data_IF_616151640345
#
_entry.id   IF_616151640345
#
_cell.length_a   1.000
_cell.length_b   1.000
_cell.length_c   1.000
_cell.angle_alpha   90.00
_cell.angle_beta   90.00
_cell.angle_gamma   90.00
#
_symmetry.space_group_name_H-M   'P 1'
#
loop_
_entity.id
_entity.type
_entity.pdbx_description
1 polymer ?
#
# COMPACT_ATOMS: atom_id res chain seq x y z
N UNK A 1 1.21 28.63 31.85
CA UNK A 1 2.23 29.30 32.27
C UNK A 1 2.90 30.15 31.09
N UNK A 2 3.63 30.99 31.11
CA UNK A 2 4.11 31.97 30.16
C UNK A 2 5.35 31.56 29.95
N UNK A 3 5.55 31.95 28.47
CA UNK A 3 6.79 31.52 28.44
C UNK A 3 8.51 32.17 28.74
N UNK A 4 7.88 33.87 29.37
CA UNK A 4 8.69 34.16 29.94
C UNK A 4 9.22 33.46 31.85
N UNK A 5 8.09 32.57 32.42
CA UNK A 5 8.17 32.02 33.59
C UNK A 5 8.63 30.56 33.54
N UNK A 6 8.15 29.51 32.44
CA UNK A 6 9.69 28.94 32.19
C UNK A 6 10.98 28.72 31.55
N UNK A 7 10.98 30.01 31.65
CA UNK A 7 13.11 30.07 31.21
C UNK A 7 13.81 30.47 32.85
N UNK A 8 12.88 30.82 33.66
CA UNK A 8 13.16 30.87 35.19
C UNK A 8 12.97 29.76 36.23
N UNK A 9 12.77 28.68 35.70
CA UNK A 9 12.55 27.50 36.35
C UNK A 9 13.62 26.98 36.62
N UNK A 10 14.17 26.40 37.89
CA UNK A 10 15.20 25.40 37.85
C UNK A 10 15.28 24.03 37.75
N UNK A 11 16.13 23.82 36.81
CA UNK A 11 15.92 22.12 36.33
C UNK A 11 15.20 20.86 37.37
N UNK A 12 15.45 20.70 38.40
CA UNK A 12 14.85 20.26 39.45
C UNK A 12 13.10 20.33 39.34
N UNK A 13 12.58 21.86 39.64
CA UNK A 13 11.38 22.20 39.22
C UNK A 13 11.26 21.71 38.38
N UNK A 14 11.58 21.68 36.57
CA UNK A 14 11.36 21.80 35.81
C UNK A 14 10.45 20.11 35.73
N UNK A 15 12.04 19.32 35.78
CA UNK A 15 11.70 17.76 36.26
C UNK A 15 10.47 17.37 36.75
N UNK A 16 10.26 17.79 38.37
CA UNK A 16 9.08 17.70 38.86
C UNK A 16 7.89 18.33 37.92
N UNK A 17 8.04 19.21 37.36
CA UNK A 17 6.54 19.92 36.78
C UNK A 17 6.20 18.15 35.26
N UNK A 18 7.27 18.09 35.01
CA UNK A 18 7.16 17.13 33.75
C UNK A 18 6.76 15.99 34.59
N UNK A 19 7.56 15.58 35.53
CA UNK A 19 6.34 14.21 35.54
C UNK A 19 4.95 13.97 36.42
N UNK A 20 4.96 15.71 37.11
CA UNK A 20 3.50 15.97 37.15
C UNK A 20 2.58 16.08 36.18
N UNK A 21 2.69 16.44 35.20
CA UNK A 21 2.57 16.83 33.63
C UNK A 21 2.22 15.40 32.53
N UNK A 22 3.24 14.45 33.37
CA UNK A 22 3.05 13.09 32.29
C UNK A 22 2.25 11.75 32.63
N UNK A 23 1.62 12.50 33.52
CA UNK A 23 0.73 10.99 34.52
C UNK A 23 -0.65 11.47 33.53
N UNK A 24 -0.95 12.28 33.16
CA UNK A 24 -2.55 12.69 32.28
C UNK A 24 -2.35 11.87 30.66
N UNK A 25 -1.11 11.44 30.16
CA UNK A 25 -1.11 10.89 28.89
C UNK A 25 -1.34 9.47 28.59
N UNK A 26 -1.33 8.83 29.96
CA UNK A 26 -1.46 7.62 29.59
C UNK A 26 -2.78 6.78 29.98
N UNK A 27 -3.99 6.16 28.66
CA UNK A 27 -4.90 5.38 28.96
C UNK A 27 -6.14 6.02 28.27
N UNK A 28 -5.85 6.44 26.85
CA UNK A 28 -7.04 5.11 26.00
C UNK A 28 -6.44 4.60 25.53
N UNK A 29 -6.20 2.91 25.72
CA UNK A 29 -5.88 1.95 25.12
C UNK A 29 -6.55 2.14 23.66
N UNK A 30 -5.59 1.94 22.83
CA UNK A 30 -6.31 1.97 21.53
C UNK A 30 -6.82 0.76 21.21
N UNK A 31 -8.43 0.94 20.75
CA UNK A 31 -8.77 -0.37 20.72
C UNK A 31 -8.51 -1.48 19.85
N UNK A 32 -8.77 -2.63 20.35
CA UNK A 32 -8.34 -3.89 19.87
C UNK A 32 -8.27 -3.90 18.38
N UNK A 33 -7.46 -4.17 16.91
CA UNK A 33 -7.76 -3.79 15.69
C UNK A 33 -8.75 -5.56 15.32
N UNK A 34 -9.21 -5.79 15.81
CA UNK A 34 -10.37 -6.60 15.61
C UNK A 34 -11.75 -5.79 15.75
N UNK A 35 -12.04 -5.19 16.97
CA UNK A 35 -12.94 -4.85 17.64
C UNK A 35 -13.42 -3.35 16.20
N UNK A 36 -12.30 -2.47 15.54
CA UNK A 36 -12.83 -1.82 14.92
C UNK A 36 -13.06 -2.19 13.81
N UNK A 37 -12.69 -3.64 13.05
CA UNK A 37 -12.84 -3.68 11.62
C UNK A 37 -13.38 -5.22 11.70
N UNK A 38 -14.92 -5.45 11.07
CA UNK A 38 -15.51 -6.69 11.26
C UNK A 38 -14.48 -7.17 10.08
N UNK A 39 -14.41 -8.79 10.08
CA UNK A 39 -13.53 -9.71 9.09
C UNK A 39 -14.18 -10.08 8.02
N UNK A 40 -15.79 -9.79 7.57
CA UNK A 40 -16.53 -9.97 6.23
C UNK A 40 -15.77 -9.01 5.44
N UNK A 41 -15.39 -9.70 4.47
CA UNK A 41 -16.25 -9.72 3.10
C UNK A 41 -15.70 -10.06 2.11
N UNK A 42 -16.18 -11.08 1.29
CA UNK A 42 -15.51 -11.99 -0.13
C UNK A 42 -15.26 -10.61 -1.26
N UNK A 43 -14.03 -10.84 -1.92
CA UNK A 43 -13.26 -10.13 -2.80
C UNK A 43 -14.23 -10.93 -4.26
N UNK A 44 -14.79 -10.00 -4.80
CA UNK A 44 -15.14 -10.80 -6.23
C UNK A 44 -14.33 -10.06 -7.26
N UNK A 45 -13.90 -10.56 -7.85
CA UNK A 45 -13.17 -10.01 -9.18
C UNK A 45 -13.79 -9.73 -10.26
N UNK A 46 -13.32 -8.46 -10.50
CA UNK A 46 -14.28 -7.74 -11.80
C UNK A 46 -12.62 -8.29 -13.00
N UNK A 47 -12.19 -8.91 -13.44
CA UNK A 47 -11.84 -9.64 -14.76
C UNK A 47 -12.06 -8.16 -15.74
N UNK A 48 -11.25 -7.26 -16.18
CA UNK A 48 -11.39 -6.14 -17.38
C UNK A 48 -10.24 -7.33 -18.03
N UNK A 49 -10.20 -8.08 -18.82
CA UNK A 49 -9.65 -9.42 -19.23
C UNK A 49 -9.60 -8.88 -20.71
N UNK A 50 -8.02 -8.08 -20.60
CA UNK A 50 -6.98 -8.11 -21.94
C UNK A 50 -6.31 -9.16 -21.91
N UNK A 51 -6.85 -10.42 -22.00
CA UNK A 51 -6.24 -11.70 -22.08
C UNK A 51 -5.65 -12.04 -23.10
N UNK A 52 -4.01 -12.02 -23.57
CA UNK A 52 -3.80 -12.86 -25.08
C UNK A 52 -2.78 -13.84 -24.71
N UNK A 53 -2.53 -15.00 -25.20
CA UNK A 53 -2.48 -16.62 -25.06
C UNK A 53 -1.20 -16.09 -24.39
N UNK A 54 -0.06 -14.88 -24.28
CA UNK A 54 1.13 -14.82 -23.35
C UNK A 54 0.92 -13.52 -22.22
N UNK A 55 -0.39 -12.80 -21.93
CA UNK A 55 -0.24 -11.72 -21.02
C UNK A 55 -1.29 -11.38 -19.99
N UNK A 56 -1.46 -10.70 -18.97
CA UNK A 56 -2.72 -10.98 -18.33
C UNK A 56 -2.67 -9.87 -17.37
N UNK A 57 -3.65 -9.28 -17.07
CA UNK A 57 -3.74 -7.70 -16.42
C UNK A 57 -5.13 -8.09 -15.37
N UNK A 58 -4.64 -8.54 -13.86
CA UNK A 58 -5.25 -8.21 -13.21
C UNK A 58 -5.56 -7.37 -11.84
N UNK A 59 -7.14 -6.68 -11.68
CA UNK A 59 -7.69 -6.07 -10.64
C UNK A 59 -8.29 -6.54 -9.68
N UNK A 60 -7.58 -6.50 -8.72
CA UNK A 60 -7.67 -6.96 -7.23
C UNK A 60 -8.55 -5.30 -6.70
N UNK A 61 -9.66 -5.00 -7.08
CA UNK A 61 -10.46 -4.04 -5.97
C UNK A 61 -11.17 -4.52 -5.38
N UNK A 62 -10.74 -2.77 -4.06
CA UNK A 62 -11.96 -3.26 -2.83
C UNK A 62 -13.39 -2.77 -3.03
N UNK A 63 -14.01 -3.43 -2.83
CA UNK A 63 -15.18 -2.95 -2.40
C UNK A 63 -16.15 -2.78 -1.34
N UNK A 64 -15.41 -2.69 -0.43
CA UNK A 64 -15.65 -2.06 0.72
C UNK A 64 -15.36 -0.57 1.58
N UNK A 65 -16.61 0.35 2.11
CA UNK A 65 -15.57 1.20 2.82
C UNK A 65 -14.78 1.34 4.16
N UNK A 66 -14.33 0.42 4.28
CA UNK A 66 -13.36 0.06 5.06
C UNK A 66 -11.83 0.49 4.67
N UNK A 67 -11.74 0.74 3.02
CA UNK A 67 -10.53 1.41 3.06
C UNK A 67 -10.37 2.68 2.67
N UNK A 68 -11.56 3.39 3.06
CA UNK A 68 -11.56 4.47 3.16
C UNK A 68 -11.06 5.60 4.59
N UNK A 69 -10.40 6.51 4.29
CA UNK A 69 -10.18 6.93 5.56
C UNK A 69 -10.83 8.64 5.90
N UNK A 70 -11.73 8.70 6.54
CA UNK A 70 -13.03 9.51 6.68
C UNK A 70 -11.48 10.37 7.75
N UNK A 71 -12.32 11.88 6.96
CA UNK A 71 -11.79 12.95 7.73
C UNK A 71 -10.25 12.87 8.42
N UNK A 72 -9.07 12.57 7.05
CA UNK A 72 -7.72 12.42 7.62
C UNK A 72 -7.34 14.10 7.63
N UNK A 73 -8.03 14.87 7.28
CA UNK A 73 -7.53 16.66 7.74
C UNK A 73 -7.72 16.52 9.65
N UNK A 74 -8.90 16.58 10.27
CA UNK A 74 -9.51 16.91 11.28
C UNK A 74 -8.47 15.58 11.89
N UNK A 75 -8.25 14.54 11.48
CA UNK A 75 -7.63 13.51 12.35
C UNK A 75 -5.93 14.01 12.69
N UNK A 76 -5.16 14.54 11.49
CA UNK A 76 -4.07 15.46 11.67
C UNK A 76 -4.21 16.74 12.17
N UNK A 77 -5.00 17.02 12.38
CA UNK A 77 -5.20 18.46 13.21
C UNK A 77 -5.04 17.66 14.63
N UNK A 78 -6.02 17.13 15.01
CA UNK A 78 -6.10 16.73 16.85
C UNK A 78 -5.33 15.55 16.75
N UNK A 79 -4.56 14.61 15.87
CA UNK A 79 -3.74 13.46 16.84
C UNK A 79 -2.16 13.79 16.08
N UNK A 80 -2.24 14.68 15.12
CA UNK A 80 -0.43 15.14 14.14
C UNK A 80 -0.38 14.21 13.22
N UNK A 81 0.37 14.67 12.70
CA UNK A 81 0.62 13.48 11.22
C UNK A 81 1.40 12.23 11.16
N UNK A 82 2.05 12.08 11.81
CA UNK A 82 2.77 10.58 13.12
C UNK A 82 1.31 9.56 12.99
N UNK A 83 0.66 10.14 13.58
CA UNK A 83 -0.81 9.04 14.27
C UNK A 83 -1.48 8.58 12.57
N UNK A 84 -2.09 10.04 11.94
CA UNK A 84 -2.60 9.43 10.92
C UNK A 84 -1.50 8.58 9.71
N UNK A 85 -0.28 8.44 9.91
CA UNK A 85 0.49 7.82 9.11
C UNK A 85 0.91 6.09 9.39
N UNK A 86 0.37 6.33 10.97
CA UNK A 86 0.62 5.11 11.19
C UNK A 86 -0.90 4.21 11.19
N UNK A 87 -2.12 4.96 10.95
CA UNK A 87 -3.14 4.60 10.18
C UNK A 87 -3.26 3.59 8.80
N UNK A 88 -2.56 4.81 8.29
CA UNK A 88 -2.36 4.65 6.81
C UNK A 88 -1.39 3.46 6.59
N UNK A 89 -0.57 3.15 7.43
CA UNK A 89 0.62 1.99 6.90
C UNK A 89 -0.31 0.91 7.67
N UNK A 90 -1.15 0.54 8.76
CA UNK A 90 -1.87 -0.16 9.04
C UNK A 90 -2.89 -0.62 7.99
N UNK A 91 -3.81 0.39 7.49
CA UNK A 91 -4.81 -0.02 6.52
C UNK A 91 -4.46 -0.97 5.10
N UNK A 92 -3.31 0.23 4.82
CA UNK A 92 -2.47 -0.53 3.46
C UNK A 92 -1.89 -2.16 3.87
N UNK A 93 -1.06 -2.81 4.81
CA UNK A 93 -0.98 -3.67 5.32
C UNK A 93 -1.85 -4.83 5.11
N UNK A 94 -3.54 -4.16 5.95
CA UNK A 94 -4.89 -4.93 5.80
C UNK A 94 -5.59 -5.47 4.54
N UNK A 95 -5.29 -4.43 3.57
CA UNK A 95 -5.30 -3.97 1.81
C UNK A 95 -4.55 -4.95 1.33
N UNK A 96 -4.04 -5.12 1.38
CA UNK A 96 -2.39 -6.29 0.74
C UNK A 96 -2.88 -7.64 1.46
N UNK A 97 -2.88 -7.66 2.61
CA UNK A 97 -3.29 -9.08 3.28
C UNK A 97 -4.08 -10.06 2.64
N UNK A 98 -5.29 -8.95 2.94
CA UNK A 98 -6.66 -9.86 2.22
C UNK A 98 -6.70 -10.21 0.87
N UNK A 99 -5.83 -9.62 0.05
CA UNK A 99 -5.34 -9.93 -1.92
C UNK A 99 -4.30 -11.34 -1.40
N UNK A 100 -3.78 -11.71 -0.53
CA UNK A 100 -2.60 -12.25 -1.04
C UNK A 100 -2.50 -13.54 -1.60
N UNK A 101 -4.01 -14.32 -0.82
CA UNK A 101 -4.44 -15.50 -1.56
C UNK A 101 -5.19 -15.18 -2.82
N UNK A 102 -5.54 -14.30 -3.07
CA UNK A 102 -6.04 -14.17 -4.55
C UNK A 102 -4.84 -14.18 -5.57
N UNK A 103 -4.15 -13.43 -5.38
CA UNK A 103 -2.86 -12.67 -6.13
C UNK A 103 -1.73 -13.80 -6.06
N UNK A 104 -1.47 -14.51 -5.46
CA UNK A 104 -1.05 -15.85 -5.16
C UNK A 104 -1.40 -16.54 -6.19
N UNK A 105 -2.49 -17.45 -5.95
CA UNK A 105 -3.23 -18.39 -6.69
C UNK A 105 -3.47 -17.79 -7.83
N UNK A 106 -3.51 -16.35 -8.37
CA UNK A 106 -3.82 -15.95 -9.83
C UNK A 106 -2.32 -16.58 -10.47
N UNK A 107 -0.65 -16.18 -10.18
CA UNK A 107 -0.29 -16.27 -10.88
C UNK A 107 0.22 -17.19 -11.45
N UNK A 108 0.67 -17.30 -12.94
CA UNK A 108 1.08 -18.29 -13.46
C UNK A 108 1.90 -19.16 -12.84
N UNK A 109 1.66 -20.86 -12.87
CA UNK A 109 1.97 -21.89 -12.44
C UNK A 109 3.44 -22.50 -13.27
N UNK A 110 3.30 -23.05 -14.34
CA UNK A 110 4.23 -23.91 -14.96
C UNK A 110 4.86 -23.21 -15.89
N UNK A 111 5.11 -21.86 -16.03
CA UNK A 111 6.60 -21.21 -16.73
C UNK A 111 6.95 -20.14 -15.79
N UNK A 112 8.28 -19.48 -16.43
CA UNK A 112 8.73 -18.52 -15.74
C UNK A 112 7.76 -17.32 -16.60
N UNK A 113 7.55 -16.20 -15.62
CA UNK A 113 6.37 -15.16 -15.22
C UNK A 113 7.16 -13.71 -14.97
N UNK A 114 6.98 -13.05 -15.60
CA UNK A 114 7.24 -11.47 -15.73
C UNK A 114 6.25 -10.81 -14.39
N UNK A 115 6.29 -10.76 -13.42
CA UNK A 115 5.39 -9.71 -12.74
C UNK A 115 5.96 -8.49 -12.95
N UNK A 116 4.39 -7.22 -12.27
CA UNK A 116 4.95 -6.16 -12.26
C UNK A 116 3.35 -5.99 -10.88
N UNK A 117 3.40 -5.02 -10.15
CA UNK A 117 2.33 -4.93 -9.14
C UNK A 117 2.37 -3.44 -9.19
N UNK A 118 1.07 -3.13 -9.30
CA UNK A 118 0.58 -1.54 -9.32
C UNK A 118 -0.56 -1.08 -7.94
N UNK A 119 -0.09 -0.43 -7.42
CA UNK A 119 -1.12 0.22 -6.15
C UNK A 119 -1.59 1.20 -6.71
N UNK A 120 -2.96 1.56 -6.79
CA UNK A 120 -3.63 2.83 -7.21
C UNK A 120 -4.48 3.59 -5.65
N UNK A 121 -4.29 4.55 -5.04
CA UNK A 121 -4.96 5.45 -4.06
C UNK A 121 -5.24 6.15 -4.64
N UNK A 122 -6.21 7.11 -3.74
CA UNK A 122 -6.88 8.48 -4.09
C UNK A 122 -6.42 9.04 -3.07
N UNK A 123 -5.72 10.26 -3.26
CA UNK A 123 -5.41 11.15 -2.38
C UNK A 123 -5.97 12.72 -2.11
N UNK A 124 -6.26 13.42 -1.11
CA UNK A 124 -6.84 14.58 -1.22
C UNK A 124 -5.83 15.76 -0.87
N UNK A 125 -5.87 17.20 -1.28
CA UNK A 125 -5.39 17.71 -0.72
C UNK A 125 -5.77 18.88 0.41
N UNK A 126 -5.33 19.29 1.71
CA UNK A 126 -5.79 20.82 2.19
C UNK A 126 -7.00 21.55 0.95
N UNK A 127 -8.02 22.02 1.57
CA UNK A 127 -9.07 22.95 0.88
C UNK A 127 -8.69 22.45 -0.78
N UNK A 128 -8.85 20.99 -1.08
CA UNK A 128 -9.58 20.64 -2.37
C UNK A 128 -10.98 20.33 -2.11
N UNK A 129 -11.45 19.66 -2.77
CA UNK A 129 -12.96 19.68 -2.66
C UNK A 129 -12.23 17.82 -3.87
N UNK A 130 -11.65 18.17 -4.41
CA UNK A 130 -11.42 17.00 -5.95
C UNK A 130 -10.08 16.13 -5.11
N UNK A 131 -10.59 15.01 -5.02
CA UNK A 131 -10.00 13.92 -4.83
C UNK A 131 -8.84 13.39 -6.87
N UNK A 132 -7.69 13.54 -5.69
CA UNK A 132 -6.57 13.10 -6.94
C UNK A 132 -6.30 11.38 -7.20
N UNK A 133 -5.96 11.00 -8.20
CA UNK A 133 -6.02 9.29 -8.12
C UNK A 133 -3.88 9.55 -7.98
N UNK A 134 -3.30 8.87 -7.51
CA UNK A 134 -1.73 8.44 -6.81
C UNK A 134 -1.97 6.92 -7.08
N UNK A 135 -0.44 6.54 -7.65
CA UNK A 135 -0.05 5.35 -7.80
C UNK A 135 1.62 5.25 -7.45
N UNK A 136 1.72 3.90 -6.75
CA UNK A 136 2.97 3.16 -6.52
C UNK A 136 3.06 1.71 -7.27
N UNK A 137 4.14 1.16 -7.90
CA UNK A 137 4.49 0.44 -8.53
C UNK A 137 5.56 -0.41 -7.74
N UNK A 138 5.85 -1.69 -7.95
CA UNK A 138 7.01 -2.62 -7.71
C UNK A 138 8.12 -2.68 -9.08
N UNK A 139 8.97 -2.74 -9.37
CA UNK A 139 9.85 -3.11 -10.76
C UNK A 139 9.23 -4.60 -11.16
N UNK A 140 9.42 -4.43 -12.11
CA UNK A 140 8.93 -5.81 -12.68
C UNK A 140 10.66 -6.80 -12.26
N UNK A 141 9.35 -8.27 -12.16
CA UNK A 141 10.52 -9.37 -11.63
C UNK A 141 10.10 -10.18 -12.76
N UNK A 142 10.99 -11.24 -12.69
CA UNK A 142 10.74 -13.11 -13.18
C UNK A 142 10.86 -13.58 -11.88
N UNK A 143 9.89 -14.38 -11.87
CA UNK A 143 9.61 -15.39 -11.20
C UNK A 143 9.74 -16.83 -11.45
N UNK A 144 10.77 -17.45 -11.88
CA UNK A 144 11.30 -18.46 -11.87
C UNK A 144 9.84 -19.71 -11.45
N UNK A 145 9.98 -20.77 -12.45
CA UNK A 145 9.00 -21.85 -12.36
C UNK A 145 9.55 -22.80 -10.61
N UNK A 146 8.99 -22.94 -9.81
CA UNK A 146 9.41 -23.13 -8.50
C UNK A 146 9.61 -22.23 -7.68
N UNK A 147 9.96 -20.73 -7.90
CA UNK A 147 9.99 -20.07 -6.57
C UNK A 147 8.45 -20.01 -5.78
N UNK A 148 9.03 -19.18 -4.95
CA UNK A 148 7.87 -19.24 -3.81
C UNK A 148 7.19 -17.79 -4.34
N UNK A 149 5.60 -18.01 -4.65
CA UNK A 149 4.73 -16.99 -4.91
C UNK A 149 4.31 -16.52 -3.58
N UNK A 150 4.38 -16.47 -2.66
CA UNK A 150 4.05 -16.33 -1.06
C UNK A 150 5.34 -15.26 -0.89
N UNK A 151 6.24 -15.59 -1.13
CA UNK A 151 8.00 -15.02 -0.80
C UNK A 151 7.87 -13.82 -1.83
N UNK A 152 7.81 -13.86 -2.75
CA UNK A 152 7.42 -12.94 -4.13
C UNK A 152 6.36 -11.42 -3.52
N UNK A 153 4.87 -12.09 -3.63
CA UNK A 153 4.34 -11.24 -2.76
C UNK A 153 4.26 -10.69 -1.85
N UNK A 154 5.08 -10.97 -0.37
CA UNK A 154 6.09 -10.51 0.76
C UNK A 154 6.43 -9.51 0.28
N UNK A 155 7.70 -9.83 -0.67
CA UNK A 155 8.64 -8.39 -1.14
C UNK A 155 7.85 -7.44 -1.99
N UNK A 156 6.80 -7.80 -2.68
CA UNK A 156 6.76 -7.15 -3.57
C UNK A 156 5.63 -6.33 -2.83
N UNK A 157 4.89 -6.66 -1.48
CA UNK A 157 4.18 -5.68 -0.66
C UNK A 157 5.22 -4.80 0.05
N UNK A 158 6.41 -5.19 0.52
CA UNK A 158 7.10 -4.61 1.57
C UNK A 158 7.66 -3.25 0.66
N UNK A 159 7.81 -3.76 -0.96
CA UNK A 159 8.08 -2.20 -1.81
C UNK A 159 6.92 -1.56 -2.18
N UNK A 160 6.11 -1.58 -1.84
CA UNK A 160 4.79 -0.47 -2.08
C UNK A 160 4.23 -0.07 -0.69
N UNK A 161 4.60 -0.69 -0.03
CA UNK A 161 4.81 -0.28 1.77
C UNK A 161 5.39 1.15 1.73
N UNK A 162 6.75 0.37 1.15
CA UNK A 162 7.78 1.87 1.44
C UNK A 162 8.02 2.67 0.43
N UNK A 163 6.98 2.71 -1.02
CA UNK A 163 7.21 4.01 -1.71
C UNK A 163 5.96 4.67 -1.25
N UNK A 164 4.99 3.96 -0.65
CA UNK A 164 3.58 4.92 -0.40
C UNK A 164 4.76 6.42 0.86
N UNK A 165 4.90 5.31 1.49
CA UNK A 165 5.52 6.10 2.99
C UNK A 165 6.34 7.29 2.60
N UNK A 166 7.35 6.70 1.75
CA UNK A 166 8.69 7.71 0.84
C UNK A 166 7.42 9.05 0.25
N UNK A 167 6.20 8.35 -0.23
CA UNK A 167 5.77 10.04 -0.99
C UNK A 167 4.64 10.39 -0.36
N UNK A 168 4.23 9.91 1.51
CA UNK A 168 3.94 10.78 1.76
C UNK A 168 4.71 11.31 2.87
N UNK A 169 5.63 11.14 3.06
CA UNK A 169 6.66 12.39 3.44
C UNK A 169 7.63 13.20 2.33
N UNK A 170 7.17 13.04 1.56
CA UNK A 170 8.43 14.06 0.74
C UNK A 170 7.09 15.14 0.12
N UNK A 171 6.61 16.06 0.47
CA UNK A 171 6.21 17.21 0.29
C UNK A 171 5.05 17.92 -1.14
N UNK A 172 4.21 16.76 -0.92
CA UNK A 172 3.25 17.56 -1.83
C UNK A 172 1.45 17.86 -1.13
N UNK A 173 1.80 17.91 -0.07
CA UNK A 173 0.35 17.59 0.49
C UNK A 173 -0.84 16.98 0.41
N UNK A 174 -0.43 16.19 0.15
CA UNK A 174 -1.58 14.80 -0.21
C UNK A 174 -1.59 13.84 0.69
N UNK A 175 -2.88 13.95 1.14
CA UNK A 175 -3.17 13.19 2.29
C UNK A 175 -4.22 11.59 1.70
N UNK A 176 -3.36 10.62 2.38
CA UNK A 176 -3.74 9.24 1.33
C UNK A 176 -5.68 9.50 1.89
N UNK A 177 -6.44 9.09 1.16
CA UNK A 177 -7.95 8.91 1.55
C UNK A 177 -8.54 7.44 1.35
N UNK A 178 -7.94 6.58 0.60
CA UNK A 178 -8.44 5.58 -0.09
C UNK A 178 -7.44 4.46 -0.26
N UNK A 179 -7.42 3.41 -0.49
CA UNK A 179 -6.36 2.45 -1.20
C UNK A 179 -7.81 1.96 -2.45
N UNK A 180 -7.56 1.84 -3.42
CA UNK A 180 -8.81 1.43 -4.31
C UNK A 180 -8.61 0.47 -5.16
N UNK A 181 -7.47 0.32 -5.92
CA UNK A 181 -6.85 -1.28 -6.40
C UNK A 181 -5.73 -1.79 -6.34
N UNK A 182 -5.07 -3.09 -5.96
CA UNK A 182 -4.08 -3.47 -6.80
C UNK A 182 -3.99 -4.09 -7.97
N UNK A 183 -2.87 -3.83 -8.96
CA UNK A 183 -3.00 -4.28 -10.56
C UNK A 183 -1.97 -5.35 -10.36
N UNK A 184 -2.08 -6.67 -11.19
CA UNK A 184 -1.05 -7.54 -11.49
C UNK A 184 -0.82 -7.28 -13.04
N UNK A 185 0.39 -6.98 -13.70
CA UNK A 185 0.29 -7.45 -14.91
C UNK A 185 1.28 -8.40 -14.61
N UNK A 186 1.05 -9.52 -15.80
CA UNK A 186 2.24 -10.75 -15.86
C UNK A 186 1.83 -10.99 -17.19
N UNK A 187 3.10 -11.74 -17.44
CA UNK A 187 3.41 -12.01 -18.84
C UNK A 187 4.64 -13.57 -19.05
N UNK A 188 4.03 -14.44 -19.76
CA UNK A 188 4.97 -15.48 -19.45
C UNK A 188 6.22 -15.36 -20.57
N UNK A 189 7.49 -15.56 -19.81
CA UNK A 189 8.92 -15.91 -20.48
C UNK A 189 8.83 -16.27 -21.10
N UNK A 190 8.52 -17.80 -21.57
CA UNK A 190 8.53 -18.66 -22.12
C UNK A 190 8.46 -18.78 -24.08
N UNK A 191 7.83 -17.29 -24.06
CA UNK A 191 7.13 -17.01 -25.19
C UNK A 191 8.29 -16.17 -25.67
N UNK A 192 9.28 -15.28 -24.78
CA UNK A 192 10.26 -14.57 -25.33
C UNK A 192 11.43 -15.33 -26.18
N UNK A 193 11.11 -16.88 -26.38
CA UNK A 193 11.96 -17.40 -26.49
C UNK A 193 12.03 -17.97 -28.18
N UNK A 194 10.51 -17.98 -28.37
CA UNK A 194 9.94 -18.22 -29.62
C UNK A 194 9.75 -17.35 -30.63
N UNK A 195 9.85 -16.13 -30.17
CA UNK A 195 9.66 -14.57 -31.50
C UNK A 195 11.46 -14.11 -32.14
N UNK A 196 12.62 -14.83 -31.84
CA UNK A 196 13.89 -14.64 -31.58
C UNK A 196 14.30 -15.38 -33.10
N UNK A 197 13.60 -16.79 -33.21
CA UNK A 197 14.27 -17.84 -34.21
C UNK A 197 12.92 -18.21 -35.19
N UNK A 198 12.27 -16.94 -35.96
CA UNK A 198 11.98 -17.45 -37.30
C UNK A 198 11.62 -16.25 -38.30
N UNK A 199 13.25 -15.73 -38.21
CA UNK A 199 13.39 -15.02 -39.13
C UNK A 199 14.80 -15.10 -39.59
N UNK A 200 15.20 -16.54 -40.34
CA UNK A 200 16.68 -16.70 -41.07
C UNK A 200 16.47 -17.89 -41.31
N UNK A 201 16.16 -18.29 -42.50
CA UNK A 201 16.20 -19.86 -42.88
C UNK A 201 15.35 -20.27 -43.99
N UNK A 202 14.73 -19.64 -44.83
CA UNK A 202 14.52 -20.18 -46.05
C UNK A 202 15.23 -19.71 -48.02
N UNK A 203 16.16 -20.94 -48.11
CA UNK A 203 17.24 -20.81 -49.22
C UNK A 203 16.49 -21.16 -50.41
N UNK A 204 16.85 -20.58 -51.52
CA UNK A 204 16.41 -21.21 -52.80
C UNK A 204 14.96 -20.67 -53.63
N UNK A 205 15.31 -20.11 -54.20
CA UNK A 205 15.57 -19.78 -55.98
C UNK A 205 15.67 -18.51 -56.54
#
# INVERSE_FOLDING_TARGET
>A
MTDAQMKKMKVDEMKQFINDHSQENQENPLPPPDEIFPMDDLIFMEQEDRENANSRVTNYRSKNNKDFLENPFELIEEKGIEFYTTIVKKRLASFLKKKQNTVVNDIYKKTNVKIMLYLECETKKPDSTDAAKFHVNTTSQILHSGESREEFYQAACSTLMNDVENREHHASGLVITRFLRLTMFQTKTDAMNRSIIHTESSVCY
#
